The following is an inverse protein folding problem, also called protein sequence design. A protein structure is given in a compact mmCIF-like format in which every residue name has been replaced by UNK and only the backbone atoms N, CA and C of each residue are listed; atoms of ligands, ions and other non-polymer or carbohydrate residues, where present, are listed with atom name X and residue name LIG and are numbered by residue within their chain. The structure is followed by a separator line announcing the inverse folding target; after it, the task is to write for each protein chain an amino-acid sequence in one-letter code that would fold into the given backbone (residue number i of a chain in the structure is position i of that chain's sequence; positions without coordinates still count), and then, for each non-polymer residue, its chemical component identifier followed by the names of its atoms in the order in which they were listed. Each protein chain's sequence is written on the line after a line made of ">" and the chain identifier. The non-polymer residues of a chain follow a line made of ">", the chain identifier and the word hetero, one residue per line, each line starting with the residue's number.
data_IF_090869725005
#
_entry.id   IF_090869725005
#
_cell.length_a   1.000
_cell.length_b   1.000
_cell.length_c   1.000
_cell.angle_alpha   90.00
_cell.angle_beta   90.00
_cell.angle_gamma   90.00
#
_symmetry.space_group_name_H-M   'P 1'
#
loop_
_entity.id
_entity.type
_entity.pdbx_description
1 polymer ?
#
# COMPACT_ATOMS: atom_id res chain seq x y z
N UNK A 1 -43.61 -35.64 10.23
CA UNK A 1 -42.74 -35.67 8.77
C UNK A 1 -41.94 -34.28 9.26
N UNK A 2 -40.39 -34.29 8.73
CA UNK A 2 -39.66 -33.68 8.89
C UNK A 2 -39.70 -32.34 7.78
N UNK A 3 -39.32 -31.57 8.14
CA UNK A 3 -39.15 -30.25 7.53
C UNK A 3 -37.66 -30.37 6.63
N UNK A 4 -37.77 -30.58 5.31
CA UNK A 4 -36.42 -30.40 4.45
C UNK A 4 -36.47 -28.55 4.28
N UNK A 5 -35.02 -28.11 5.27
CA UNK A 5 -34.62 -27.05 5.12
C UNK A 5 -34.38 -26.51 3.38
N UNK A 6 -35.15 -25.68 3.11
CA UNK A 6 -34.98 -25.50 1.73
C UNK A 6 -33.72 -24.36 1.87
N UNK A 7 -32.41 -24.81 0.93
CA UNK A 7 -31.18 -24.36 1.11
C UNK A 7 -31.69 -22.65 0.09
N UNK A 8 -31.29 -21.49 1.02
CA UNK A 8 -31.77 -20.05 0.33
C UNK A 8 -30.95 -20.33 -1.43
N UNK A 9 -31.53 -19.49 -2.33
CA UNK A 9 -30.93 -19.67 -3.35
C UNK A 9 -30.04 -18.78 -3.75
N UNK A 10 -29.01 -19.21 -4.88
CA UNK A 10 -27.56 -18.18 -5.07
C UNK A 10 -28.17 -16.90 -5.35
N UNK A 11 -28.07 -15.55 -4.43
CA UNK A 11 -28.46 -14.79 -4.72
C UNK A 11 -29.93 -13.78 -3.46
N UNK A 12 -30.45 -14.97 -2.95
CA UNK A 12 -31.63 -14.52 -2.74
C UNK A 12 -31.53 -14.28 -1.18
N UNK A 13 -29.88 -13.49 0.05
CA UNK A 13 -29.84 -13.28 0.99
C UNK A 13 -30.13 -12.24 1.05
N UNK A 14 -31.43 -11.84 1.98
CA UNK A 14 -31.80 -10.52 2.25
C UNK A 14 -30.95 -10.16 3.81
N UNK A 15 -29.79 -10.80 4.19
CA UNK A 15 -28.76 -10.38 4.79
C UNK A 15 -27.87 -9.55 4.08
N UNK A 16 -27.70 -8.09 4.54
CA UNK A 16 -26.87 -7.03 4.17
C UNK A 16 -25.32 -8.05 3.79
N UNK A 17 -24.51 -7.88 3.29
CA UNK A 17 -23.27 -8.47 3.09
C UNK A 17 -22.40 -7.56 4.11
N UNK A 18 -21.95 -9.01 5.07
CA UNK A 18 -21.09 -8.43 5.99
C UNK A 18 -20.03 -7.24 5.77
N UNK A 19 -19.66 -6.51 6.63
CA UNK A 19 -19.02 -5.05 6.28
C UNK A 19 -17.62 -5.57 5.85
N UNK A 20 -16.76 -6.39 6.67
CA UNK A 20 -15.51 -6.87 5.83
C UNK A 20 -15.68 -7.39 4.52
N UNK A 21 -16.52 -7.52 4.09
CA UNK A 21 -16.92 -8.69 2.84
C UNK A 21 -16.91 -7.39 2.20
N UNK A 22 -18.02 -5.91 2.07
CA UNK A 22 -17.71 -5.30 1.39
C UNK A 22 -16.60 -3.97 0.80
N UNK A 23 -15.73 -4.27 2.44
CA UNK A 23 -14.48 -3.12 2.53
C UNK A 23 -13.37 -3.82 1.20
N UNK A 24 -13.45 -5.06 1.56
CA UNK A 24 -12.93 -6.09 0.32
C UNK A 24 -13.20 -6.03 -0.74
N UNK A 25 -14.49 -5.89 -1.41
CA UNK A 25 -15.44 -5.63 -3.06
C UNK A 25 -14.64 -3.95 -3.34
N UNK A 26 -15.05 -3.32 -2.33
CA UNK A 26 -14.66 -1.80 -2.73
C UNK A 26 -13.04 -1.66 -2.77
N UNK A 27 -12.03 -2.10 -2.38
CA UNK A 27 -10.49 -2.10 -2.23
C UNK A 27 -10.37 -2.73 -3.87
N UNK A 28 -10.75 -3.82 -4.00
CA UNK A 28 -10.45 -4.38 -5.52
C UNK A 28 -11.08 -3.41 -6.39
N UNK A 29 -12.69 -3.11 -5.94
CA UNK A 29 -12.72 -2.13 -7.16
C UNK A 29 -11.87 -1.14 -7.45
N UNK A 30 -11.14 -0.26 -6.71
CA UNK A 30 -9.79 0.82 -6.58
C UNK A 30 -9.04 0.18 -7.11
N UNK A 31 -8.72 -1.01 -6.78
CA UNK A 31 -7.04 -1.31 -7.10
C UNK A 31 -7.07 -1.43 -9.18
N UNK A 32 -8.78 -1.85 -9.42
CA UNK A 32 -8.94 -1.75 -10.77
C UNK A 32 -8.84 -0.56 -11.62
N UNK A 33 -8.97 0.58 -10.85
CA UNK A 33 -9.20 1.69 -11.75
C UNK A 33 -7.47 2.08 -11.44
N UNK A 34 -6.70 1.84 -10.74
CA UNK A 34 -5.14 2.29 -10.48
C UNK A 34 -4.18 1.55 -11.90
N UNK A 35 -4.65 0.01 -11.55
CA UNK A 35 -4.07 -0.76 -11.89
C UNK A 35 -4.03 -1.03 -13.81
N UNK A 36 -3.37 -0.62 -14.39
CA UNK A 36 -3.21 -0.87 -15.89
C UNK A 36 -3.83 -2.01 -16.49
N UNK A 37 -5.07 -2.39 -17.43
CA UNK A 37 -5.38 -3.31 -17.72
C UNK A 37 -6.35 -3.99 -16.18
N UNK A 38 -6.69 -3.09 -14.60
CA UNK A 38 -6.59 -3.82 -13.92
C UNK A 38 -8.44 -4.78 -13.95
N UNK A 39 -9.20 -3.83 -15.11
CA UNK A 39 -10.57 -4.01 -15.57
C UNK A 39 -11.11 -5.25 -15.59
N UNK A 40 -10.26 -6.19 -16.44
CA UNK A 40 -11.48 -7.38 -16.72
C UNK A 40 -10.61 -9.17 -15.95
N UNK A 41 -9.39 -8.48 -15.60
CA UNK A 41 -8.67 -9.98 -14.21
C UNK A 41 -9.12 -10.28 -13.10
N UNK A 42 -9.00 -11.46 -13.31
CA UNK A 42 -9.18 -12.46 -12.03
C UNK A 42 -8.79 -11.35 -10.78
N UNK A 43 -8.81 -11.70 -9.31
CA UNK A 43 -8.28 -11.71 -8.05
C UNK A 43 -7.29 -11.90 -8.05
N UNK A 44 -6.98 -12.96 -8.45
CA UNK A 44 -5.21 -13.46 -8.72
C UNK A 44 -4.60 -12.61 -9.38
N UNK A 45 -4.64 -12.70 -10.65
CA UNK A 45 -4.09 -11.55 -11.34
C UNK A 45 -4.04 -10.26 -11.22
N UNK A 46 -4.88 -9.88 -11.02
CA UNK A 46 -5.26 -8.45 -9.94
C UNK A 46 -3.92 -8.41 -9.11
N UNK A 47 -4.17 -8.84 -8.43
CA UNK A 47 -2.52 -8.77 -7.66
C UNK A 47 -1.50 -9.43 -7.64
N UNK A 48 -0.94 -9.87 -8.51
CA UNK A 48 0.17 -10.31 -9.29
C UNK A 48 0.38 -9.02 -9.85
N UNK A 49 -0.52 -8.58 -10.58
CA UNK A 49 -0.20 -7.07 -11.49
C UNK A 49 0.01 -6.50 -10.80
N UNK A 50 -0.93 -5.79 -9.69
CA UNK A 50 -0.52 -5.02 -8.18
C UNK A 50 0.87 -4.66 -8.12
N UNK A 51 1.60 -5.73 -7.76
CA UNK A 51 3.07 -6.16 -7.00
C UNK A 51 3.95 -5.92 -8.24
N UNK A 52 3.76 -6.11 -9.25
CA UNK A 52 4.49 -5.64 -10.58
C UNK A 52 4.79 -4.48 -10.92
N UNK A 53 3.45 -4.11 -10.66
CA UNK A 53 3.01 -2.31 -11.06
C UNK A 53 3.84 -1.61 -9.80
N UNK A 54 3.73 -1.63 -8.75
CA UNK A 54 4.49 -0.97 -7.40
C UNK A 54 5.51 -1.05 -7.85
N UNK A 55 6.59 -2.08 -7.87
CA UNK A 55 8.09 -2.48 -8.27
C UNK A 55 8.36 -1.13 -9.25
N UNK A 56 7.44 -1.17 -10.62
CA UNK A 56 7.72 -0.58 -11.72
C UNK A 56 7.77 1.04 -10.90
N UNK A 57 6.79 1.42 -10.56
CA UNK A 57 6.80 2.94 -10.23
C UNK A 57 7.65 3.22 -9.12
N UNK A 58 8.23 2.49 -8.14
CA UNK A 58 9.52 2.36 -7.47
C UNK A 58 10.53 2.75 -8.20
N UNK A 59 10.74 1.76 -8.72
CA UNK A 59 11.63 2.06 -10.15
C UNK A 59 12.31 3.22 -11.07
N UNK A 60 11.15 3.75 -11.45
CA UNK A 60 10.66 4.78 -11.94
C UNK A 60 11.12 6.19 -10.96
N UNK A 61 10.45 6.41 -9.72
CA UNK A 61 11.09 7.22 -8.83
C UNK A 61 12.34 7.68 -8.57
N UNK A 62 13.37 6.35 -8.61
CA UNK A 62 14.65 6.20 -8.04
C UNK A 62 14.90 7.09 -9.28
N UNK A 63 14.75 7.22 -10.66
CA UNK A 63 15.34 7.46 -11.57
C UNK A 63 15.04 9.87 -11.85
N UNK A 64 13.64 9.23 -11.24
CA UNK A 64 13.65 10.85 -11.39
C UNK A 64 13.92 11.79 -10.00
N UNK A 65 14.94 11.26 -8.71
CA UNK A 65 15.48 11.35 -8.11
C UNK A 65 17.23 11.98 -8.49
N UNK A 66 17.79 10.80 -9.19
CA UNK A 66 18.74 11.37 -10.04
C UNK A 66 18.92 12.17 -11.00
N UNK A 67 17.65 12.61 -11.54
CA UNK A 67 17.50 13.47 -12.56
C UNK A 67 17.46 15.14 -11.74
N UNK A 68 16.37 14.98 -10.11
CA UNK A 68 16.59 15.90 -9.53
C UNK A 68 18.02 16.83 -8.78
N UNK A 69 19.13 15.55 -8.96
CA UNK A 69 20.41 15.70 -8.00
C UNK A 69 20.79 17.26 -9.62
N UNK A 70 21.07 17.91 -9.44
CA UNK A 70 22.27 19.03 -9.92
C UNK A 70 23.07 17.52 -10.05
N UNK A 71 23.77 17.29 -11.39
CA UNK A 71 24.73 16.84 -11.81
C UNK A 71 26.13 17.53 -10.77
N UNK A 72 26.20 16.91 -9.52
CA UNK A 72 27.65 17.46 -9.37
C UNK A 72 28.97 16.94 -9.42
N UNK A 73 29.52 17.62 -10.31
CA UNK A 73 30.88 16.92 -10.96
C UNK A 73 31.58 16.46 -9.63
N UNK A 74 31.55 15.26 -10.31
CA UNK A 74 32.74 14.42 -9.18
C UNK A 74 34.18 14.93 -9.52
N UNK A 75 34.23 15.71 -8.68
CA UNK A 75 35.90 15.97 -7.99
C UNK A 75 36.39 14.76 -7.35
N UNK A 76 37.24 14.39 -7.57
CA UNK A 76 38.24 13.63 -6.99
C UNK A 76 39.26 14.63 -6.54
N UNK A 77 39.42 15.20 -5.32
CA UNK A 77 40.21 15.43 -4.24
C UNK A 77 40.27 14.51 -3.34
N UNK A 78 41.99 14.05 -2.47
CA UNK A 78 41.95 13.58 -1.08
C UNK A 78 41.93 14.63 -0.06
N UNK A 79 41.64 14.14 1.16
CA UNK A 79 41.92 13.90 2.06
C UNK A 79 41.79 15.60 3.35
N UNK A 80 40.83 15.61 3.91
CA UNK A 80 41.41 16.08 5.41
C UNK A 80 40.04 15.69 5.96
N UNK A 81 40.26 15.20 7.18
CA UNK A 81 39.77 15.22 8.46
C UNK A 81 38.91 16.38 9.03
N UNK A 82 38.01 16.23 9.83
CA UNK A 82 37.13 17.03 10.80
C UNK A 82 36.32 17.17 11.26
N UNK A 83 35.31 16.53 11.68
CA UNK A 83 34.25 16.75 12.40
C UNK A 83 34.20 17.94 14.08
N UNK A 84 33.65 19.16 14.37
CA UNK A 84 32.40 18.80 14.46
C UNK A 84 31.46 20.12 14.17
N UNK A 85 30.49 20.25 14.41
CA UNK A 85 29.56 20.74 15.45
C UNK A 85 28.05 20.60 15.33
N UNK A 86 27.39 20.34 16.38
CA UNK A 86 25.97 20.41 16.09
C UNK A 86 24.98 21.56 16.31
N UNK A 87 24.02 21.63 15.43
CA UNK A 87 22.57 22.90 15.67
C UNK A 87 21.92 21.57 15.72
N UNK A 88 21.16 21.39 17.19
CA UNK A 88 19.58 21.00 17.03
C UNK A 88 18.33 21.67 16.12
N UNK A 89 17.98 20.80 15.26
CA UNK A 89 16.62 20.90 14.79
C UNK A 89 15.45 19.57 15.25
N UNK A 90 14.85 19.79 15.89
CA UNK A 90 14.12 18.46 16.17
C UNK A 90 13.04 18.46 15.37
N UNK A 91 12.46 17.30 15.20
CA UNK A 91 11.29 16.81 14.69
C UNK A 91 11.32 15.41 14.29
N UNK A 92 11.58 14.25 15.81
CA UNK A 92 11.23 13.02 15.25
C UNK A 92 10.11 12.47 15.80
N UNK A 93 9.46 12.85 13.90
CA UNK A 93 8.03 11.85 14.10
C UNK A 93 8.02 10.42 14.58
N UNK A 94 7.60 10.38 15.53
CA UNK A 94 7.70 9.22 16.19
C UNK A 94 5.86 8.84 16.27
N UNK A 95 5.57 8.45 15.59
CA UNK A 95 4.17 7.71 15.84
C UNK A 95 3.87 6.96 17.24
N UNK A 96 3.00 7.23 18.35
CA UNK A 96 2.46 6.49 19.39
C UNK A 96 1.86 5.26 18.98
N UNK A 97 1.51 4.45 18.94
CA UNK A 97 0.45 3.47 18.60
C UNK A 97 -0.03 2.86 20.06
N UNK A 98 -0.82 3.81 20.52
CA UNK A 98 -1.50 3.21 22.20
C UNK A 98 -3.09 2.40 21.41
N UNK A 99 -2.04 0.79 22.44
CA UNK A 99 -3.04 0.06 22.74
C UNK A 99 -4.32 0.09 23.76
N UNK A 100 -5.13 0.66 23.78
CA UNK A 100 -6.15 0.87 24.63
C UNK A 100 -6.78 -0.89 24.74
N UNK A 101 -6.39 -1.09 25.60
CA UNK A 101 -6.95 -2.31 26.51
C UNK A 101 -8.20 -1.62 27.14
N UNK A 102 -9.01 -1.80 27.33
CA UNK A 102 -10.29 -1.60 28.14
C UNK A 102 -10.21 -3.40 28.98
N UNK A 103 -10.22 -3.99 30.15
CA UNK A 103 -10.52 -4.72 30.70
C UNK A 103 -10.96 -4.20 32.21
N UNK A 104 -12.03 -3.83 32.32
CA UNK A 104 -12.87 -4.79 33.35
C UNK A 104 -12.81 -3.84 34.88
#
# INVERSE_FOLDING_TARGET
>A
MKPTKKKAKPGESTRPRPKDRQQIQDCIKELRGIIPHGGKCSIDSLLDRTIRYMLFLRGIIKYADILQEPNEPKLIDQESEVIPKDKNHGATWAFEVANQTMST
#
